data_IF_864299098070
#
_entry.id   IF_864299098070
#
_cell.length_a   1.000
_cell.length_b   1.000
_cell.length_c   1.000
_cell.angle_alpha   90.00
_cell.angle_beta   90.00
_cell.angle_gamma   90.00
#
_symmetry.space_group_name_H-M   'P 1'
#
loop_
_entity.id
_entity.type
_entity.pdbx_description
1 polymer ?
#
# COMPACT_ATOMS: atom_id res chain seq x y z
N UNK A 1 -1.08 0.87 8.66
CA UNK A 1 -2.62 -0.35 8.54
C UNK A 1 -1.80 -1.41 7.11
N UNK A 2 -0.68 -0.96 6.55
CA UNK A 2 -0.39 -2.19 5.16
C UNK A 2 0.36 -3.31 6.18
N UNK A 3 0.99 -2.91 7.38
CA UNK A 3 1.64 -4.09 8.46
C UNK A 3 1.03 -5.28 8.72
N UNK A 4 -0.35 -5.45 8.92
CA UNK A 4 -1.32 -6.16 9.39
C UNK A 4 -2.49 -7.30 8.46
N UNK A 5 -2.27 -6.64 7.43
CA UNK A 5 -2.99 -7.16 6.13
C UNK A 5 -2.27 -8.42 5.23
N UNK A 6 -3.02 -9.28 4.37
CA UNK A 6 -2.39 -9.93 3.07
C UNK A 6 -1.87 -9.51 1.65
N UNK A 7 -3.43 -8.29 1.54
CA UNK A 7 -3.53 -7.79 0.37
C UNK A 7 -4.26 -6.22 0.87
N UNK A 8 -4.19 -5.44 0.08
CA UNK A 8 -4.69 -4.23 0.28
C UNK A 8 -5.13 -3.82 -1.78
N UNK A 9 -5.55 -2.75 -1.32
CA UNK A 9 -6.45 -2.23 -2.41
C UNK A 9 -6.13 -0.50 -2.44
N UNK A 10 -5.69 -0.15 -3.38
CA UNK A 10 -6.13 1.31 -3.39
C UNK A 10 -7.41 1.50 -4.30
N UNK A 11 -7.80 2.82 -3.93
CA UNK A 11 -9.02 2.98 -4.55
C UNK A 11 -9.23 4.81 -4.33
N UNK A 12 -9.12 5.03 -5.90
CA UNK A 12 -9.39 6.53 -6.12
C UNK A 12 -10.92 6.49 -7.59
N UNK A 13 -11.43 8.13 -7.27
CA UNK A 13 -12.76 8.00 -8.15
C UNK A 13 -13.73 6.45 -8.04
N UNK A 14 -13.98 5.99 -6.84
CA UNK A 14 -14.81 4.80 -6.86
C UNK A 14 -14.06 3.30 -7.56
N UNK A 15 -12.94 3.64 -8.46
CA UNK A 15 -12.08 2.79 -8.98
C UNK A 15 -10.56 2.09 -8.28
N UNK A 16 -10.49 0.96 -8.50
CA UNK A 16 -9.77 0.40 -7.85
C UNK A 16 -8.53 0.54 -8.79
N UNK A 17 -7.74 1.27 -8.38
CA UNK A 17 -6.06 2.18 -8.85
C UNK A 17 -5.19 1.01 -8.93
N UNK A 18 -4.87 0.70 -7.58
CA UNK A 18 -4.12 -0.17 -7.47
C UNK A 18 -4.43 -1.14 -6.34
N UNK A 19 -3.67 -2.72 -6.78
CA UNK A 19 -3.98 -3.71 -6.31
C UNK A 19 -3.12 -4.80 -5.85
N UNK A 20 -2.76 -5.65 -4.53
CA UNK A 20 -1.37 -6.60 -4.26
C UNK A 20 -1.61 -6.58 -2.78
N UNK A 21 -0.23 -6.77 -2.42
CA UNK A 21 0.63 -7.14 -1.71
C UNK A 21 0.80 -5.97 -0.35
N UNK A 22 0.78 -5.70 0.49
CA UNK A 22 1.62 -4.69 1.36
C UNK A 22 3.15 -4.28 0.45
N UNK A 23 3.68 -5.22 0.37
CA UNK A 23 4.77 -5.10 -0.16
C UNK A 23 5.13 -4.74 -1.53
N UNK A 24 4.41 -5.38 -2.81
CA UNK A 24 3.90 -5.07 -4.21
C UNK A 24 3.61 -3.02 -3.88
N UNK A 25 2.75 -3.02 -3.03
CA UNK A 25 2.53 -1.50 -2.75
C UNK A 25 3.08 -0.55 -2.07
N UNK A 26 4.14 -1.00 -1.81
CA UNK A 26 5.02 -0.30 -0.85
C UNK A 26 6.28 -0.14 -1.90
N UNK A 27 6.71 -1.11 -2.89
CA UNK A 27 7.41 -0.94 -3.98
C UNK A 27 7.03 0.04 -5.12
N UNK A 28 5.63 0.26 -5.17
CA UNK A 28 5.01 0.75 -6.30
C UNK A 28 5.52 1.80 -6.15
N UNK A 29 6.01 2.89 -7.02
CA UNK A 29 6.39 4.43 -7.67
C UNK A 29 4.96 5.32 -7.10
N UNK A 30 3.67 4.97 -8.16
CA UNK A 30 2.63 5.29 -7.99
C UNK A 30 2.14 5.89 -7.00
N UNK A 31 2.20 4.60 -6.51
CA UNK A 31 1.82 4.23 -5.22
C UNK A 31 2.37 5.03 -3.41
N UNK A 32 3.79 5.39 -3.87
CA UNK A 32 4.35 6.07 -3.00
C UNK A 32 4.18 7.73 -3.29
N UNK A 33 4.35 7.99 -4.61
CA UNK A 33 4.02 9.18 -4.73
C UNK A 33 2.97 9.73 -4.46
N UNK A 34 2.03 9.11 -5.01
CA UNK A 34 0.37 9.44 -4.76
C UNK A 34 -0.03 9.40 -3.44
N UNK A 35 0.03 8.18 -2.67
CA UNK A 35 -0.69 7.59 -1.65
C UNK A 35 -0.05 7.57 0.05
N UNK A 36 1.01 6.83 -0.04
CA UNK A 36 2.30 6.82 1.00
C UNK A 36 3.20 7.38 1.47
N UNK A 37 3.37 8.02 0.62
CA UNK A 37 4.83 9.25 0.50
C UNK A 37 5.50 8.76 0.50
N UNK A 38 6.86 9.59 0.31
CA UNK A 38 8.63 8.92 0.25
C UNK A 38 8.72 8.57 1.63
N UNK A 39 8.52 8.51 2.84
CA UNK A 39 9.25 8.26 3.71
C UNK A 39 8.02 7.15 4.90
N UNK A 40 7.33 6.21 3.84
CA UNK A 40 6.34 5.11 4.39
C UNK A 40 7.54 3.92 4.63
N UNK A 41 7.12 3.70 5.59
CA UNK A 41 7.77 2.43 6.11
C UNK A 41 6.89 1.06 6.26
N UNK A 42 6.92 0.14 5.66
CA UNK A 42 6.06 -1.31 5.71
C UNK A 42 6.93 -2.04 7.38
N UNK A 43 5.99 -1.85 8.39
CA UNK A 43 6.43 -2.37 9.56
C UNK A 43 5.24 -3.43 9.80
N UNK A 44 5.50 -4.65 9.20
CA UNK A 44 4.58 -6.30 9.77
C UNK A 44 4.48 -6.01 11.21
N UNK A 45 3.23 -6.15 11.80
CA UNK A 45 2.98 -6.73 13.18
C UNK A 45 2.99 -7.96 13.40
N UNK A 46 3.90 -8.06 14.29
CA UNK A 46 4.43 -9.47 14.72
C UNK A 46 2.98 -10.40 16.12
N UNK A 47 2.02 -10.41 15.41
CA UNK A 47 1.00 -10.61 16.44
C UNK A 47 1.55 -11.95 17.07
#
# INVERSE_FOLDING_TARGET
>A
MLGIVDRAYLITDGKITLKGTPEALVESEIAREQYLGHNFELRRSRI
#
